data_IF_380986495913
#
_entry.id   IF_380986495913
#
_cell.length_a   1.000
_cell.length_b   1.000
_cell.length_c   1.000
_cell.angle_alpha   90.00
_cell.angle_beta   90.00
_cell.angle_gamma   90.00
#
_symmetry.space_group_name_H-M   'P 1'
#
loop_
_entity.id
_entity.type
_entity.pdbx_description
1 polymer ?
#
# COMPACT_ATOMS: atom_id res chain seq x y z
N UNK A 1 4.20 -10.79 -11.39
CA UNK A 1 3.91 -9.45 -11.52
C UNK A 1 2.70 -9.47 -12.91
N UNK A 2 1.61 -9.01 -11.40
CA UNK A 2 0.56 -8.60 -11.43
C UNK A 2 -0.13 -7.23 -10.74
N UNK A 3 0.74 -6.80 -9.49
CA UNK A 3 0.03 -5.38 -9.04
C UNK A 3 0.75 -4.60 -9.52
N UNK A 4 0.77 -2.85 -9.23
CA UNK A 4 1.50 -1.71 -9.52
C UNK A 4 2.25 -2.12 -8.32
N UNK A 5 3.72 -1.08 -8.76
CA UNK A 5 4.58 -0.77 -8.27
C UNK A 5 4.60 -0.01 -6.46
N UNK A 6 4.81 0.03 -5.52
CA UNK A 6 4.66 0.51 -4.44
C UNK A 6 4.96 1.91 -4.65
N UNK A 7 4.87 3.17 -4.09
CA UNK A 7 5.57 4.48 -4.17
C UNK A 7 6.60 4.31 -3.32
N UNK A 8 7.67 4.88 -4.33
CA UNK A 8 9.08 5.04 -3.84
C UNK A 8 9.14 6.27 -2.78
N UNK A 9 10.34 6.10 -1.77
CA UNK A 9 10.84 7.48 -0.41
C UNK A 9 11.94 7.19 -0.67
N UNK A 10 12.12 8.57 -1.09
CA UNK A 10 13.09 9.40 -0.90
C UNK A 10 13.87 9.96 0.00
N UNK A 11 15.04 10.50 0.52
CA UNK A 11 15.54 11.98 1.26
C UNK A 11 14.87 13.17 0.71
N UNK A 12 14.79 13.96 1.30
CA UNK A 12 14.00 14.14 2.90
C UNK A 12 12.92 13.62 3.36
N UNK A 13 13.05 13.33 4.51
CA UNK A 13 11.42 12.70 5.46
C UNK A 13 10.42 13.81 4.87
N UNK A 14 10.61 15.26 4.74
CA UNK A 14 9.01 15.52 4.33
C UNK A 14 9.84 16.39 2.92
N UNK A 15 8.67 16.08 2.23
CA UNK A 15 8.99 17.04 0.62
C UNK A 15 7.78 17.60 0.01
N UNK A 16 7.70 18.91 0.10
CA UNK A 16 6.23 19.65 -0.72
C UNK A 16 5.23 18.76 0.46
N UNK A 17 5.74 18.74 1.17
CA UNK A 17 3.83 18.69 2.28
C UNK A 17 3.82 16.99 2.60
N UNK A 18 4.72 16.20 1.87
CA UNK A 18 4.77 14.57 1.97
C UNK A 18 5.36 14.06 2.64
N UNK A 19 5.18 13.53 3.56
CA UNK A 19 5.71 13.07 5.04
C UNK A 19 5.73 11.54 4.61
N UNK A 20 7.35 11.26 4.72
CA UNK A 20 7.46 9.78 4.68
C UNK A 20 7.21 8.97 5.77
N UNK A 21 5.91 7.85 5.72
CA UNK A 21 5.71 6.61 6.89
C UNK A 21 6.34 6.72 7.56
N UNK A 22 5.87 6.74 8.69
CA UNK A 22 6.42 6.04 10.53
C UNK A 22 7.08 4.67 10.05
N UNK A 23 6.53 3.85 8.94
CA UNK A 23 6.94 2.38 8.90
C UNK A 23 8.07 2.27 8.14
N UNK A 24 8.20 2.90 7.17
CA UNK A 24 9.27 3.10 6.51
C UNK A 24 10.65 3.63 7.12
N UNK A 25 10.89 4.64 8.51
CA UNK A 25 11.23 5.42 9.43
C UNK A 25 11.91 4.11 10.61
N UNK A 26 10.92 3.57 10.59
CA UNK A 26 11.07 2.34 11.72
C UNK A 26 12.03 1.04 11.83
N UNK A 27 13.00 1.30 10.97
CA UNK A 27 13.76 0.13 10.44
C UNK A 27 13.48 -1.22 10.45
N UNK A 28 12.16 -1.40 10.73
CA UNK A 28 11.43 -2.56 11.05
C UNK A 28 10.85 -3.65 9.25
N UNK A 29 12.28 -4.54 8.79
CA UNK A 29 12.13 -4.84 8.02
C UNK A 29 10.86 -5.57 7.44
N UNK A 30 10.32 -6.29 8.27
CA UNK A 30 9.05 -6.72 8.14
C UNK A 30 7.97 -6.29 7.83
N UNK A 31 7.92 -4.66 8.96
CA UNK A 31 6.83 -4.02 9.00
C UNK A 31 6.83 -3.00 7.25
N UNK A 32 8.03 -2.91 7.06
CA UNK A 32 8.51 -2.49 5.32
C UNK A 32 7.98 -2.86 4.39
N UNK A 33 8.39 -4.45 4.41
CA UNK A 33 7.66 -5.43 3.06
C UNK A 33 6.41 -5.33 3.18
N UNK A 34 5.95 -5.53 4.72
CA UNK A 34 4.33 -5.90 4.75
C UNK A 34 3.63 -4.52 4.10
N UNK A 35 4.11 -3.43 4.33
CA UNK A 35 3.28 -2.04 4.33
C UNK A 35 3.90 -2.11 2.63
N UNK A 36 4.87 -2.43 2.19
CA UNK A 36 5.10 -2.01 0.45
C UNK A 36 4.11 -3.36 0.01
N UNK A 37 3.59 -4.13 0.53
CA UNK A 37 2.90 -4.90 -0.06
C UNK A 37 1.19 -4.32 -0.41
N UNK A 38 1.54 -3.91 0.71
CA UNK A 38 -0.09 -3.77 1.05
C UNK A 38 -0.49 -1.70 0.15
N UNK A 39 0.58 -1.30 0.30
CA UNK A 39 0.42 -0.25 -1.04
C UNK A 39 0.36 -0.78 -2.12
N UNK A 40 0.99 -1.72 -2.63
CA UNK A 40 1.16 -2.45 -4.67
C UNK A 40 -0.50 -2.60 -4.16
N UNK A 41 -1.13 -3.18 -3.49
CA UNK A 41 -2.60 -3.48 -3.45
C UNK A 41 -3.57 -2.62 -3.72
N UNK A 42 -3.00 -1.36 -2.80
CA UNK A 42 -4.04 -0.05 -2.73
C UNK A 42 -3.52 0.53 -3.65
N UNK A 43 -2.75 0.57 -4.61
CA UNK A 43 -2.52 1.68 -5.71
C UNK A 43 -2.71 0.55 -6.78
N UNK A 44 -2.90 -0.54 -7.07
CA UNK A 44 -3.68 -1.58 -8.36
C UNK A 44 -5.20 -0.87 -8.09
N UNK A 45 -5.45 -1.42 -6.74
CA UNK A 45 -7.14 -1.48 -6.34
C UNK A 45 -7.36 -0.16 -7.02
N UNK A 46 -6.95 1.32 -6.49
CA UNK A 46 -7.87 2.71 -7.03
C UNK A 46 -7.07 2.77 -8.62
N UNK A 47 -5.83 2.35 -8.82
CA UNK A 47 -5.74 3.23 -10.46
C UNK A 47 -5.99 2.04 -11.24
N UNK A 48 -5.85 0.27 -11.21
CA UNK A 48 -6.32 -0.64 -11.67
C UNK A 48 -6.86 -2.08 -11.19
N UNK A 49 -8.24 -1.72 -10.68
CA UNK A 49 -8.76 -2.63 -10.13
C UNK A 49 -9.15 -3.96 -11.44
N UNK A 50 -8.94 -3.69 -12.22
CA UNK A 50 -8.61 -5.02 -13.38
C UNK A 50 -7.61 -5.70 -13.01
N UNK A 51 -6.96 -5.42 -12.59
CA UNK A 51 -5.36 -6.73 -12.25
C UNK A 51 -5.83 -6.71 -10.59
N UNK A 52 -6.68 -6.30 -9.86
CA UNK A 52 -7.01 -6.93 -8.50
C UNK A 52 -7.59 -8.08 -8.70
N UNK A 53 -8.52 -8.36 -9.51
CA UNK A 53 -9.70 -8.96 -9.62
C UNK A 53 -8.94 -10.36 -10.51
N UNK A 54 -7.86 -10.16 -11.59
CA UNK A 54 -7.11 -11.22 -11.75
C UNK A 54 -5.67 -11.64 -11.12
N UNK A 55 -5.80 -10.83 -10.07
CA UNK A 55 -4.73 -11.51 -9.16
C UNK A 55 -4.94 -12.26 -8.15
N UNK A 56 -4.21 -13.21 -7.85
CA UNK A 56 -4.53 -14.26 -6.75
C UNK A 56 -4.62 -13.54 -5.32
N UNK A 57 -5.62 -12.77 -5.15
CA UNK A 57 -5.70 -12.07 -3.49
C UNK A 57 -5.97 -13.03 -2.34
N UNK A 58 -4.72 -13.71 -1.31
CA UNK A 58 -4.68 -14.38 -0.45
C UNK A 58 -5.90 -13.44 1.02
N UNK A 59 -6.46 -14.37 1.90
CA UNK A 59 -6.88 -13.72 2.75
C UNK A 59 -6.77 -12.44 3.31
N UNK A 60 -5.56 -12.22 4.06
CA UNK A 60 -4.59 -11.19 3.83
C UNK A 60 -4.64 -9.97 2.97
N UNK A 61 -4.32 -10.24 2.14
CA UNK A 61 -4.67 -9.41 1.21
C UNK A 61 -5.75 -8.72 0.82
N UNK A 62 -7.10 -9.29 1.05
CA UNK A 62 -8.59 -8.97 1.20
C UNK A 62 -8.71 -8.14 2.30
N UNK A 63 -8.39 -8.58 3.51
CA UNK A 63 -8.69 -7.91 4.89
C UNK A 63 -7.83 -6.27 4.24
N UNK A 64 -6.66 -6.62 4.19
CA UNK A 64 -6.12 -5.23 3.52
C UNK A 64 -7.07 -4.22 3.11
N UNK A 65 -7.82 -4.48 1.77
CA UNK A 65 -8.44 -3.93 0.94
C UNK A 65 -9.74 -4.02 1.43
N UNK A 66 -9.89 -4.53 2.28
CA UNK A 66 -11.07 -4.22 3.35
C UNK A 66 -11.46 -3.30 4.07
N UNK A 67 -10.30 -3.20 5.36
CA UNK A 67 -9.93 -1.99 6.31
C UNK A 67 -9.67 -0.95 5.20
N UNK A 68 -8.97 -0.90 4.19
CA UNK A 68 -8.70 0.61 3.26
C UNK A 68 -10.15 1.24 2.89
N UNK A 69 -11.03 0.09 2.13
CA UNK A 69 -12.84 0.69 1.89
C UNK A 69 -13.11 0.98 2.97
N UNK A 70 -13.01 0.80 4.24
CA UNK A 70 -13.40 0.97 5.50
C UNK A 70 -13.18 2.11 5.90
N UNK A 71 -11.88 2.29 6.07
CA UNK A 71 -11.17 3.75 6.05
C UNK A 71 -11.65 5.25 5.18
N UNK A 72 -11.63 5.23 3.72
CA UNK A 72 -12.46 5.24 2.93
C UNK A 72 -13.87 6.12 3.06
N UNK A 73 -14.66 5.47 3.63
CA UNK A 73 -15.96 5.18 3.94
C UNK A 73 -16.34 6.26 4.78
N UNK A 74 -15.32 6.77 5.94
CA UNK A 74 -14.98 7.10 7.78
C UNK A 74 -14.85 8.40 7.17
N UNK A 75 -14.62 9.16 5.95
CA UNK A 75 -13.72 10.19 5.49
C UNK A 75 -14.87 11.22 5.25
#
# INVERSE_FOLDING_TARGET
DGLLEFPQYTRPREFKGLTVPDVLLSGNHANIDAWRHEQKLIRTYNKRPDLIEKYPLTNADKQILERYKIGLKKG
#
